data_IF_163382347544
#
_entry.id   IF_163382347544
#
_cell.length_a   1.000
_cell.length_b   1.000
_cell.length_c   1.000
_cell.angle_alpha   90.00
_cell.angle_beta   90.00
_cell.angle_gamma   90.00
#
_symmetry.space_group_name_H-M   'P 1'
#
loop_
_entity.id
_entity.type
_entity.pdbx_description
1 polymer ?
#
# COMPACT_ATOMS: atom_id res chain seq x y z
N UNK A 1 -55.87 29.84 -25.91
CA UNK A 1 -54.56 29.70 -25.13
C UNK A 1 -53.92 28.54 -25.60
N UNK A 2 -52.95 27.94 -25.79
CA UNK A 2 -52.31 26.86 -26.05
C UNK A 2 -51.45 26.36 -24.80
N UNK A 3 -51.89 25.84 -24.28
CA UNK A 3 -50.97 25.04 -22.90
C UNK A 3 -50.23 23.77 -23.70
N UNK A 4 -48.94 24.01 -23.88
CA UNK A 4 -47.71 23.12 -24.45
C UNK A 4 -47.40 22.53 -23.34
N UNK A 5 -47.78 21.98 -22.58
CA UNK A 5 -47.26 20.87 -21.70
C UNK A 5 -46.12 19.92 -22.33
N UNK A 6 -44.49 20.05 -21.79
CA UNK A 6 -43.33 19.92 -21.70
C UNK A 6 -43.31 18.51 -20.60
N UNK A 7 -42.89 17.36 -21.30
CA UNK A 7 -42.56 15.54 -20.78
C UNK A 7 -41.30 16.09 -20.13
N UNK A 8 -41.48 15.42 -18.56
CA UNK A 8 -40.45 15.20 -17.98
C UNK A 8 -39.60 14.60 -18.16
N UNK A 9 -37.96 14.51 -17.97
CA UNK A 9 -37.17 12.90 -18.26
C UNK A 9 -37.32 12.33 -17.31
N UNK A 10 -37.50 10.96 -18.03
CA UNK A 10 -37.34 9.51 -17.03
C UNK A 10 -36.32 9.45 -16.41
N UNK A 11 -36.00 9.15 -14.98
CA UNK A 11 -34.87 8.63 -14.46
C UNK A 11 -34.18 7.72 -15.16
N UNK A 12 -32.60 7.88 -15.31
CA UNK A 12 -31.70 7.27 -15.73
C UNK A 12 -31.20 6.15 -14.48
N UNK A 13 -32.37 4.72 -14.35
CA UNK A 13 -31.53 3.84 -13.84
C UNK A 13 -30.20 3.31 -14.27
N UNK A 14 -29.43 3.91 -13.00
CA UNK A 14 -27.79 3.71 -12.90
C UNK A 14 -27.47 1.85 -12.67
N UNK A 15 -27.79 1.14 -13.53
CA UNK A 15 -27.46 -0.37 -13.23
C UNK A 15 -26.38 -0.36 -12.29
N UNK A 16 -26.06 -1.83 -10.97
CA UNK A 16 -25.08 -1.53 -10.16
C UNK A 16 -24.05 -2.35 -11.35
N UNK A 17 -22.64 -1.85 -10.57
CA UNK A 17 -21.60 -2.21 -11.39
C UNK A 17 -21.60 -3.70 -11.08
N UNK A 18 -21.37 -5.14 -11.89
CA UNK A 18 -21.30 -6.84 -11.45
C UNK A 18 -19.40 -7.08 -10.19
N UNK A 19 -19.57 -7.10 -9.31
CA UNK A 19 -18.56 -7.98 -8.76
C UNK A 19 -17.92 -9.23 -9.74
N UNK A 20 -16.61 -8.86 -9.66
CA UNK A 20 -16.12 -10.13 -10.33
C UNK A 20 -15.86 -11.51 -9.60
N UNK A 21 -17.03 -12.04 -9.64
CA UNK A 21 -16.30 -13.31 -9.18
C UNK A 21 -16.28 -14.50 -10.68
N UNK A 22 -15.09 -15.06 -10.12
CA UNK A 22 -15.02 -16.21 -11.73
C UNK A 22 -13.73 -15.48 -12.41
N UNK A 23 -12.44 -15.81 -11.61
CA UNK A 23 -11.23 -16.33 -11.97
C UNK A 23 -10.41 -17.50 -11.11
N UNK A 24 -11.29 -18.57 -11.04
CA UNK A 24 -10.53 -19.77 -11.11
C UNK A 24 -9.64 -20.04 -12.23
N UNK A 25 -8.39 -20.14 -12.08
CA UNK A 25 -7.53 -20.71 -12.75
C UNK A 25 -6.20 -21.00 -12.15
N UNK A 26 -6.14 -22.34 -11.54
CA UNK A 26 -4.64 -22.77 -11.48
C UNK A 26 -3.74 -22.48 -10.46
N UNK A 27 -3.58 -22.34 -8.84
CA UNK A 27 -1.92 -22.09 -8.34
C UNK A 27 -2.09 -23.43 -7.61
N UNK A 28 -0.82 -24.09 -7.41
CA UNK A 28 -0.46 -25.11 -6.79
C UNK A 28 -0.66 -25.07 -5.66
N UNK A 29 -0.73 -25.67 -4.19
CA UNK A 29 -0.57 -25.45 -2.96
C UNK A 29 1.11 -25.79 -2.90
N UNK A 30 1.63 -24.39 -2.89
CA UNK A 30 2.97 -24.74 -2.09
C UNK A 30 2.48 -24.80 -0.69
N UNK A 31 3.42 -26.10 -0.11
CA UNK A 31 2.97 -26.25 1.09
C UNK A 31 3.84 -24.72 2.02
N UNK A 32 3.06 -24.85 2.87
CA UNK A 32 3.56 -23.87 3.91
C UNK A 32 3.95 -24.73 5.69
N UNK A 33 5.37 -25.45 5.58
CA UNK A 33 5.78 -25.41 6.57
C UNK A 33 5.94 -24.18 7.97
N UNK A 34 4.89 -23.78 8.12
CA UNK A 34 5.44 -23.33 9.41
C UNK A 34 5.85 -23.72 10.94
N UNK A 35 7.20 -23.74 10.31
CA UNK A 35 7.59 -24.17 11.92
C UNK A 35 7.16 -22.94 13.20
N UNK A 36 6.74 -23.58 14.18
CA UNK A 36 6.32 -23.16 15.53
C UNK A 36 7.26 -22.97 16.25
N UNK A 37 8.17 -22.12 16.55
CA UNK A 37 9.22 -22.49 17.27
C UNK A 37 8.31 -22.09 18.94
N UNK A 38 7.67 -22.76 18.94
CA UNK A 38 7.51 -22.62 20.96
C UNK A 38 8.51 -22.63 21.95
N UNK A 39 8.66 -20.98 22.52
CA UNK A 39 9.53 -21.33 23.14
C UNK A 39 8.62 -21.20 24.54
N UNK A 40 8.40 -22.31 24.97
CA UNK A 40 7.87 -22.41 26.67
C UNK A 40 9.77 -22.95 27.69
N UNK A 41 9.94 -21.68 28.52
CA UNK A 41 10.82 -21.71 29.83
C UNK A 41 9.95 -22.03 30.57
N UNK A 42 9.80 -22.97 31.56
CA UNK A 42 9.09 -22.98 32.37
C UNK A 42 9.87 -22.49 34.16
N UNK A 43 9.00 -22.14 34.94
CA UNK A 43 9.42 -21.94 36.30
C UNK A 43 9.99 -21.85 37.11
N UNK A 44 10.44 -21.14 38.14
CA UNK A 44 10.80 -21.58 38.99
C UNK A 44 10.16 -20.78 40.37
N UNK A 45 9.68 -22.19 41.17
CA UNK A 45 8.89 -21.90 42.61
C UNK A 45 9.62 -20.86 43.46
N UNK A 46 8.98 -19.98 44.52
CA UNK A 46 8.57 -20.63 45.51
C UNK A 46 7.49 -19.98 46.67
N UNK A 47 6.31 -20.84 47.14
CA UNK A 47 5.92 -20.82 48.24
C UNK A 47 6.11 -19.37 49.11
N UNK A 48 4.90 -19.12 49.81
CA UNK A 48 4.50 -18.86 51.16
C UNK A 48 3.10 -18.61 51.43
N UNK A 49 2.17 -18.69 51.46
CA UNK A 49 1.57 -18.63 52.82
C UNK A 49 0.24 -17.23 52.31
N UNK A 50 -1.14 -17.79 52.91
CA UNK A 50 -2.21 -17.15 52.96
C UNK A 50 -1.86 -16.22 54.19
N UNK A 51 -2.08 -14.84 54.19
CA UNK A 51 -2.29 -14.14 55.57
C UNK A 51 -3.23 -13.03 55.15
N UNK A 52 -4.57 -12.75 55.43
CA UNK A 52 -5.40 -12.11 56.20
C UNK A 52 -4.47 -11.16 57.22
N UNK A 53 -4.21 -9.98 56.84
CA UNK A 53 -3.88 -8.55 57.85
C UNK A 53 -3.49 -7.47 57.32
N UNK A 54 -4.03 -6.63 56.81
CA UNK A 54 -3.88 -4.92 56.86
C UNK A 54 -2.34 -4.22 57.30
N UNK A 55 -1.74 -3.96 56.54
CA UNK A 55 -0.56 -2.47 56.53
C UNK A 55 0.17 -2.55 55.21
N UNK A 56 -0.04 -1.19 55.71
CA UNK A 56 0.09 -0.04 53.84
C UNK A 56 1.21 -0.56 53.43
N UNK A 57 1.45 -0.92 52.39
CA UNK A 57 2.49 -1.16 51.41
C UNK A 57 2.19 0.22 50.63
N UNK A 58 3.30 1.05 50.95
CA UNK A 58 3.29 2.38 49.61
C UNK A 58 3.52 1.78 48.03
N UNK A 59 2.93 1.69 46.96
CA UNK A 59 2.83 1.30 46.09
C UNK A 59 3.74 2.04 45.54
N UNK A 60 5.23 2.20 44.92
CA UNK A 60 5.58 2.87 44.27
C UNK A 60 5.03 3.02 42.54
N UNK A 61 4.34 3.93 42.40
CA UNK A 61 3.33 4.04 41.22
C UNK A 61 4.54 4.84 40.14
N UNK A 62 4.72 3.82 39.27
CA UNK A 62 5.81 3.92 37.80
C UNK A 62 5.07 5.32 37.36
N UNK A 63 5.72 6.24 37.61
CA UNK A 63 5.26 7.27 36.37
C UNK A 63 4.39 7.13 34.87
N UNK A 64 3.49 7.30 34.60
CA UNK A 64 2.74 6.95 33.71
C UNK A 64 3.84 7.31 32.14
N UNK A 65 4.45 6.57 31.92
CA UNK A 65 5.18 6.18 31.12
C UNK A 65 3.97 6.83 29.59
N UNK A 66 4.48 7.93 29.52
CA UNK A 66 3.58 8.45 28.12
C UNK A 66 3.79 7.65 26.73
N UNK A 67 2.32 7.00 26.53
CA UNK A 67 2.19 6.59 25.38
C UNK A 67 2.56 7.04 24.18
N UNK A 68 3.15 6.15 23.16
CA UNK A 68 3.62 6.95 22.27
C UNK A 68 2.38 6.91 21.45
N UNK A 69 2.35 7.87 20.67
CA UNK A 69 1.18 8.82 19.84
C UNK A 69 1.29 7.06 18.82
N UNK A 70 0.19 6.34 18.24
CA UNK A 70 -0.06 5.11 17.44
C UNK A 70 -0.17 6.46 16.20
N UNK A 71 0.96 6.29 14.69
CA UNK A 71 0.93 7.18 13.52
C UNK A 71 0.51 6.58 12.54
N UNK A 72 0.85 5.00 12.86
CA UNK A 72 0.09 4.35 11.04
C UNK A 72 -0.82 3.38 11.69
N UNK A 73 -1.94 2.94 10.79
CA UNK A 73 -2.48 1.86 10.92
C UNK A 73 -2.04 0.88 11.38
N UNK A 74 -0.69 0.02 10.76
CA UNK A 74 -0.46 -0.65 11.37
C UNK A 74 0.26 -1.32 12.78
N UNK A 75 0.33 0.24 13.56
CA UNK A 75 0.94 0.07 15.11
C UNK A 75 -0.67 -0.41 15.69
N UNK A 76 -1.41 -0.23 15.41
CA UNK A 76 -2.90 -0.45 16.31
C UNK A 76 -2.65 -2.19 16.75
N UNK A 77 -3.26 -2.59 17.82
CA UNK A 77 -4.05 -3.64 18.30
C UNK A 77 -4.98 -3.54 18.44
N UNK A 78 -5.90 -4.48 19.11
CA UNK A 78 -7.31 -5.34 19.22
C UNK A 78 -7.21 -3.88 20.45
N UNK A 79 -6.71 -3.93 21.23
CA UNK A 79 -6.88 -3.19 22.86
C UNK A 79 -6.65 -1.69 22.35
N UNK A 80 -6.78 -1.25 21.01
CA UNK A 80 -6.36 0.24 20.72
C UNK A 80 -8.41 -0.14 20.14
N UNK A 81 -9.09 -0.94 20.14
CA UNK A 81 -10.82 -0.79 19.64
C UNK A 81 -11.66 -0.90 20.74
N UNK A 82 -10.68 -1.14 22.39
CA UNK A 82 -11.71 -1.65 23.43
C UNK A 82 -12.53 -1.25 23.66
N UNK A 83 -12.88 0.42 23.19
CA UNK A 83 -13.66 1.52 23.92
C UNK A 83 -14.58 2.19 22.60
N UNK A 84 -15.91 2.15 22.50
CA UNK A 84 -16.74 2.87 21.29
C UNK A 84 -15.80 4.35 21.08
N UNK A 85 -15.46 5.32 21.92
CA UNK A 85 -14.57 6.24 21.31
C UNK A 85 -13.07 6.13 20.93
N UNK A 86 -12.60 4.97 21.78
CA UNK A 86 -11.82 4.94 20.87
C UNK A 86 -11.19 4.24 19.43
N UNK A 87 -12.40 3.15 18.97
CA UNK A 87 -12.85 2.48 18.00
C UNK A 87 -12.81 3.48 16.81
N UNK A 88 -13.83 4.79 17.21
CA UNK A 88 -14.79 5.73 16.20
C UNK A 88 -13.23 6.67 15.70
N UNK A 89 -12.33 6.51 16.60
CA UNK A 89 -10.71 8.06 16.20
C UNK A 89 -10.04 6.81 15.40
N UNK A 90 -9.32 5.77 15.78
CA UNK A 90 -9.07 5.14 14.87
C UNK A 90 -9.39 4.58 13.86
N UNK A 91 -10.89 4.32 13.85
CA UNK A 91 -11.32 4.04 12.15
C UNK A 91 -11.05 5.30 11.53
N UNK A 92 -11.04 6.30 11.92
CA UNK A 92 -11.36 7.62 10.85
C UNK A 92 -9.38 8.07 10.57
N UNK A 93 -8.77 7.39 11.45
CA UNK A 93 -7.59 7.00 10.99
C UNK A 93 -7.21 6.31 9.60
N UNK A 94 -7.84 4.98 10.17
CA UNK A 94 -7.79 3.90 8.71
C UNK A 94 -8.57 4.74 7.89
N UNK A 95 -9.58 5.45 7.52
CA UNK A 95 -10.34 5.52 6.40
C UNK A 95 -9.39 7.18 5.88
N UNK A 96 -9.03 7.65 6.57
CA UNK A 96 -8.02 8.44 5.65
C UNK A 96 -6.74 8.33 5.36
N UNK A 97 -5.98 7.27 6.13
CA UNK A 97 -5.25 6.95 5.47
C UNK A 97 -5.01 5.85 4.19
N UNK A 98 -6.20 5.46 4.57
CA UNK A 98 -6.75 4.69 3.05
C UNK A 98 -7.21 5.34 1.97
N UNK A 99 -7.81 6.37 2.16
CA UNK A 99 -8.08 7.26 1.21
C UNK A 99 -6.72 7.85 0.68
N UNK A 100 -5.77 8.20 1.75
CA UNK A 100 -4.55 9.05 0.69
C UNK A 100 -3.68 7.67 0.47
N UNK A 101 -3.62 6.61 0.39
CA UNK A 101 -3.32 5.52 -0.28
C UNK A 101 -3.78 5.46 -1.55
N UNK A 102 -4.98 5.24 -1.36
CA UNK A 102 -5.82 5.14 -3.09
C UNK A 102 -5.18 6.46 -4.09
N UNK A 103 -5.24 7.82 -3.27
CA UNK A 103 -4.98 8.73 -4.12
C UNK A 103 -3.48 8.93 -4.92
N UNK A 104 -2.29 8.24 -3.88
CA UNK A 104 -1.09 7.77 -4.39
C UNK A 104 -1.36 6.78 -5.70
N UNK A 105 -1.70 5.47 -5.19
CA UNK A 105 -1.95 4.59 -6.49
C UNK A 105 -2.44 5.64 -7.47
N UNK A 106 -3.56 5.59 -7.47
CA UNK A 106 -4.19 6.74 -8.79
C UNK A 106 -3.35 7.78 -9.52
N UNK A 107 -2.54 8.48 -8.62
CA UNK A 107 -1.48 9.11 -9.65
C UNK A 107 -0.24 8.65 -9.69
N UNK A 108 0.49 7.50 -9.08
CA UNK A 108 0.97 6.99 -9.60
C UNK A 108 0.98 6.00 -11.24
N UNK A 109 -0.25 5.25 -10.92
CA UNK A 109 -0.65 4.78 -12.29
C UNK A 109 -1.35 5.71 -13.42
N UNK A 110 -1.11 6.93 -13.46
CA UNK A 110 -1.80 8.24 -14.12
C UNK A 110 -0.27 8.56 -14.84
N UNK A 111 0.90 8.22 -13.86
CA UNK A 111 2.52 9.33 -14.45
C UNK A 111 2.55 8.20 -15.27
N UNK A 112 2.83 6.47 -14.66
CA UNK A 112 3.10 5.45 -15.75
C UNK A 112 2.42 5.42 -16.99
N UNK A 113 1.17 6.01 -17.24
CA UNK A 113 0.08 5.37 -18.16
C UNK A 113 1.19 7.09 -19.13
N UNK A 114 1.09 8.10 -18.62
CA UNK A 114 1.84 9.39 -19.46
C UNK A 114 3.34 8.82 -20.20
N UNK A 115 3.98 8.00 -18.56
CA UNK A 115 5.25 7.39 -19.11
C UNK A 115 5.46 6.38 -20.50
N UNK A 116 4.59 5.40 -20.44
CA UNK A 116 4.40 4.38 -21.39
C UNK A 116 3.51 5.51 -22.77
N UNK A 117 2.67 6.31 -22.90
CA UNK A 117 2.68 6.86 -24.09
C UNK A 117 4.07 7.57 -24.77
N UNK A 118 4.58 8.39 -23.54
CA UNK A 118 5.74 8.91 -24.47
C UNK A 118 6.91 7.43 -24.99
N UNK A 119 6.66 6.93 -24.38
CA UNK A 119 7.83 5.75 -24.88
C UNK A 119 7.17 5.36 -26.28
N UNK A 120 5.56 4.89 -26.43
CA UNK A 120 5.29 4.51 -27.43
C UNK A 120 5.98 5.58 -28.54
N UNK A 121 5.44 7.22 -28.29
CA UNK A 121 5.69 8.19 -29.08
C UNK A 121 7.17 8.06 -29.86
N UNK A 122 7.75 7.79 -28.74
CA UNK A 122 9.49 8.20 -29.38
C UNK A 122 9.94 6.71 -29.57
N UNK A 123 9.65 5.62 -29.39
CA UNK A 123 9.45 4.42 -29.91
C UNK A 123 8.93 4.31 -31.54
N UNK A 124 8.14 4.92 -31.71
CA UNK A 124 7.42 5.02 -32.78
C UNK A 124 8.05 6.17 -33.87
N UNK A 125 8.77 7.16 -33.70
CA UNK A 125 9.15 7.89 -33.98
C UNK A 125 11.22 7.56 -34.28
N UNK A 126 11.48 6.67 -33.60
CA UNK A 126 12.56 5.74 -33.58
C UNK A 126 12.45 4.80 -34.98
N UNK A 127 11.56 4.09 -35.01
CA UNK A 127 11.35 3.44 -36.14
C UNK A 127 11.37 4.11 -37.57
N UNK A 128 10.71 5.17 -37.65
CA UNK A 128 10.47 6.24 -38.76
C UNK A 128 11.88 6.48 -39.40
N UNK A 129 12.30 7.05 -37.92
CA UNK A 129 13.76 7.23 -38.32
C UNK A 129 14.77 6.20 -38.95
N UNK A 130 14.38 5.09 -38.21
CA UNK A 130 15.26 3.99 -38.82
C UNK A 130 14.68 3.42 -40.69
N UNK A 131 13.82 3.70 -40.84
CA UNK A 131 13.09 3.68 -42.10
C UNK A 131 13.52 4.27 -42.88
N UNK A 132 13.71 5.70 -42.51
CA UNK A 132 13.44 6.99 -43.44
C UNK A 132 15.57 7.44 -43.68
N UNK A 133 15.98 7.25 -42.43
CA UNK A 133 17.32 7.56 -42.16
C UNK A 133 18.06 6.28 -41.33
N UNK A 134 19.50 6.08 -42.33
CA UNK A 134 20.11 4.99 -42.32
C UNK A 134 21.06 4.90 -40.66
N UNK A 135 20.21 5.51 -39.55
CA UNK A 135 20.35 5.18 -38.33
C UNK A 135 20.73 3.58 -37.74
N UNK A 136 22.46 3.78 -37.82
CA UNK A 136 23.02 2.31 -37.58
C UNK A 136 22.45 1.76 -36.63
N UNK A 137 22.36 0.20 -36.29
CA UNK A 137 22.01 -0.47 -35.23
C UNK A 137 22.31 0.05 -34.11
N UNK A 138 23.32 0.42 -33.77
CA UNK A 138 24.80 0.71 -32.57
C UNK A 138 23.98 1.96 -32.41
N UNK A 139 24.19 3.12 -33.07
CA UNK A 139 23.35 4.20 -32.69
C UNK A 139 21.36 4.05 -31.58
N UNK A 140 21.15 3.43 -32.18
CA UNK A 140 19.36 2.69 -31.82
C UNK A 140 19.65 1.68 -30.17
N UNK A 141 20.87 0.97 -29.98
CA UNK A 141 20.82 0.40 -28.88
C UNK A 141 21.51 1.45 -27.79
N UNK A 142 22.10 2.32 -28.02
CA UNK A 142 22.74 3.50 -27.45
C UNK A 142 21.56 4.78 -26.87
N UNK A 143 20.92 4.90 -27.68
CA UNK A 143 19.63 5.74 -27.54
C UNK A 143 18.94 4.93 -26.25
N UNK A 144 18.55 3.60 -26.46
CA UNK A 144 17.56 2.45 -25.64
C UNK A 144 18.36 2.84 -24.43
N UNK A 145 19.57 2.32 -24.08
CA UNK A 145 20.66 2.22 -23.29
C UNK A 145 20.68 3.76 -22.19
N UNK A 146 20.89 4.66 -23.16
CA UNK A 146 20.77 5.86 -22.21
C UNK A 146 19.99 6.25 -21.16
N UNK A 147 18.57 6.15 -21.65
CA UNK A 147 17.24 6.41 -21.69
C UNK A 147 16.85 5.75 -20.48
N UNK A 148 17.48 4.22 -20.66
CA UNK A 148 17.03 3.27 -19.45
C UNK A 148 18.03 3.70 -18.04
N UNK A 149 19.23 4.15 -18.22
CA UNK A 149 20.31 4.51 -17.32
C UNK A 149 19.82 6.06 -16.86
N UNK A 150 18.85 6.90 -17.28
CA UNK A 150 18.36 8.10 -17.06
C UNK A 150 16.89 7.99 -16.14
N UNK A 151 16.52 7.02 -16.27
CA UNK A 151 15.14 6.52 -15.52
C UNK A 151 15.21 5.25 -14.02
N UNK A 152 16.54 4.72 -14.03
CA UNK A 152 16.95 3.68 -13.39
C UNK A 152 17.70 5.08 -12.36
N UNK A 153 18.42 5.74 -13.06
CA UNK A 153 19.66 6.73 -12.06
C UNK A 153 18.72 7.40 -11.04
N UNK A 154 17.41 8.12 -10.44
CA UNK A 154 16.93 8.25 -9.38
C UNK A 154 16.94 7.39 -8.63
N UNK A 155 17.21 5.78 -8.73
CA UNK A 155 16.44 4.82 -7.70
C UNK A 155 17.26 3.91 -7.66
N UNK A 156 18.61 3.68 -7.94
CA UNK A 156 19.85 3.04 -7.64
C UNK A 156 21.50 4.10 -7.90
N UNK A 157 21.82 4.74 -7.06
CA UNK A 157 22.88 5.86 -7.52
C UNK A 157 24.27 4.53 -7.28
N UNK A 158 23.91 3.73 -7.23
CA UNK A 158 25.49 2.12 -6.70
C UNK A 158 25.76 1.61 -8.18
N UNK A 159 24.78 1.11 -9.02
CA UNK A 159 25.31 0.65 -10.34
C UNK A 159 26.09 1.98 -11.46
N UNK A 160 26.42 2.83 -11.16
CA UNK A 160 27.51 3.62 -11.59
C UNK A 160 28.88 3.57 -11.59
N UNK A 161 28.94 2.69 -10.46
CA UNK A 161 30.54 2.16 -10.22
C UNK A 161 31.12 0.98 -10.72
N UNK A 162 30.20 0.29 -11.63
CA UNK A 162 30.98 -1.03 -12.23
C UNK A 162 30.84 -1.10 -13.71
N UNK A 163 30.66 0.08 -14.26
CA UNK A 163 31.02 0.75 -15.86
C UNK A 163 32.10 2.17 -15.69
N UNK A 164 33.48 1.75 -15.07
CA UNK A 164 34.54 2.38 -15.89
C UNK A 164 35.69 1.48 -16.60
#
# INVERSE_FOLDING_TARGET
MEELAIPRPSHVVSNPIPFPDEASKMVEPLEIEQSFTSCSTATASETTRLAIGGNETIQKVKPPCKRRLKRYVGDLSSDDFSTPRKAKSNYQLMKTSLMRLRKKVKSLQTSVGALRRRIKTLSGLLKLLKQKMHVTDLAETVLKVSRLMKTLCPRYPYLFVWCN
#
